data_IF_016412431327
#
_entry.id   IF_016412431327
#
_cell.length_a   1.000
_cell.length_b   1.000
_cell.length_c   1.000
_cell.angle_alpha   90.00
_cell.angle_beta   90.00
_cell.angle_gamma   90.00
#
_symmetry.space_group_name_H-M   'P 1'
#
loop_
_entity.id
_entity.type
_entity.pdbx_description
1 polymer ?
#
# COMPACT_ATOMS: atom_id res chain seq x y z
N UNK A 1 -26.21 27.36 5.25
CA UNK A 1 -24.73 26.99 4.83
C UNK A 1 -25.10 28.73 3.45
N UNK A 2 -23.98 29.54 3.86
CA UNK A 2 -24.16 30.79 3.59
C UNK A 2 -24.03 30.71 1.74
N UNK A 3 -24.63 30.88 1.07
CA UNK A 3 -24.30 31.39 -0.50
C UNK A 3 -23.22 32.66 -0.31
N UNK A 4 -22.15 32.31 -0.99
CA UNK A 4 -21.73 33.06 -1.56
C UNK A 4 -22.07 33.82 -2.45
N UNK A 5 -21.84 35.31 -2.71
CA UNK A 5 -22.79 36.15 -3.34
C UNK A 5 -22.15 36.65 -5.40
N UNK A 6 -21.34 35.31 -5.86
CA UNK A 6 -21.03 35.13 -6.55
C UNK A 6 -21.72 34.86 -7.78
N UNK A 7 -22.91 34.34 -7.79
CA UNK A 7 -23.67 33.92 -8.90
C UNK A 7 -23.37 32.56 -9.48
N UNK A 8 -22.08 31.97 -9.07
CA UNK A 8 -21.92 30.61 -8.99
C UNK A 8 -22.27 29.67 -8.13
N UNK A 9 -22.86 28.17 -9.03
CA UNK A 9 -22.99 27.31 -7.83
C UNK A 9 -21.73 26.30 -7.46
N UNK A 10 -21.18 26.05 -6.49
CA UNK A 10 -20.24 25.53 -6.37
C UNK A 10 -20.83 24.04 -6.55
N UNK A 11 -20.53 23.15 -7.59
CA UNK A 11 -21.08 21.83 -7.23
C UNK A 11 -19.60 20.82 -7.54
N UNK A 12 -19.72 19.60 -6.55
CA UNK A 12 -18.72 18.44 -6.77
C UNK A 12 -18.57 18.11 -8.15
N UNK A 13 -17.72 17.67 -8.19
CA UNK A 13 -17.10 17.12 -10.29
C UNK A 13 -17.62 16.10 -9.95
N UNK A 14 -17.26 15.27 -8.91
CA UNK A 14 -17.71 13.52 -9.10
C UNK A 14 -19.12 13.26 -9.33
N UNK A 15 -19.96 13.61 -8.39
CA UNK A 15 -21.15 13.25 -9.00
C UNK A 15 -21.88 13.44 -10.37
N UNK A 16 -21.25 14.95 -11.08
CA UNK A 16 -22.06 15.58 -11.96
C UNK A 16 -21.10 15.31 -12.98
N UNK A 17 -20.08 14.55 -13.24
CA UNK A 17 -19.14 14.27 -14.54
C UNK A 17 -20.07 14.07 -16.08
N UNK A 18 -20.78 13.57 -15.84
CA UNK A 18 -21.73 13.63 -17.15
C UNK A 18 -22.56 14.11 -17.52
N UNK A 19 -22.55 15.69 -16.60
CA UNK A 19 -23.40 16.79 -16.94
C UNK A 19 -21.92 18.09 -17.14
N UNK A 20 -20.88 17.71 -17.69
CA UNK A 20 -19.95 18.62 -17.16
C UNK A 20 -20.18 19.08 -18.75
N UNK A 21 -19.67 20.45 -19.39
CA UNK A 21 -19.25 20.98 -20.74
C UNK A 21 -18.31 20.41 -21.39
N UNK A 22 -18.34 20.52 -22.60
CA UNK A 22 -17.48 19.42 -23.55
C UNK A 22 -15.63 19.93 -23.03
N UNK A 23 -15.86 21.78 -22.97
CA UNK A 23 -14.44 21.88 -22.84
C UNK A 23 -13.71 21.58 -21.40
N UNK A 24 -14.47 21.76 -20.34
CA UNK A 24 -14.42 20.84 -19.08
C UNK A 24 -14.30 19.46 -18.98
N UNK A 25 -15.11 18.65 -20.08
CA UNK A 25 -14.49 17.09 -19.80
C UNK A 25 -13.05 16.72 -20.64
N UNK A 26 -12.55 18.27 -21.64
CA UNK A 26 -11.08 17.76 -22.25
C UNK A 26 -10.63 17.98 -21.71
N UNK A 27 -10.34 19.09 -20.22
CA UNK A 27 -9.22 19.72 -20.01
C UNK A 27 -9.43 18.45 -18.68
N UNK A 28 -10.48 18.06 -17.79
CA UNK A 28 -10.05 16.76 -16.96
C UNK A 28 -9.33 15.29 -17.50
N UNK A 29 -9.56 15.63 -18.98
CA UNK A 29 -9.04 14.04 -19.73
C UNK A 29 -7.47 14.74 -20.18
N UNK A 30 -7.30 16.09 -20.48
CA UNK A 30 -5.84 16.18 -20.30
C UNK A 30 -4.83 16.57 -18.69
N UNK A 31 -5.23 16.96 -17.68
CA UNK A 31 -5.22 16.81 -16.57
C UNK A 31 -4.98 15.32 -16.28
N UNK A 32 -5.77 14.25 -16.45
CA UNK A 32 -5.77 12.49 -16.40
C UNK A 32 -4.34 12.56 -16.80
N UNK A 33 -4.13 12.61 -18.39
CA UNK A 33 -3.43 11.85 -19.09
C UNK A 33 -2.10 12.56 -18.50
N UNK A 34 -2.02 14.12 -18.04
CA UNK A 34 -0.75 14.32 -16.67
C UNK A 34 -0.25 13.87 -16.19
N UNK A 35 -1.53 13.58 -15.14
CA UNK A 35 -1.33 12.73 -13.89
C UNK A 35 -0.88 11.53 -13.64
N UNK A 36 -1.84 11.00 -14.94
CA UNK A 36 -1.55 9.35 -15.44
C UNK A 36 -0.51 9.05 -16.31
N UNK A 37 0.78 9.85 -16.13
CA UNK A 37 1.87 9.52 -17.25
C UNK A 37 2.45 8.62 -17.67
N UNK A 38 1.71 7.65 -16.93
CA UNK A 38 2.57 5.97 -17.14
C UNK A 38 1.17 5.12 -17.42
N UNK A 39 0.79 4.35 -18.84
CA UNK A 39 -0.19 4.01 -19.12
C UNK A 39 0.55 2.41 -18.38
N UNK A 40 -0.95 1.87 -17.80
CA UNK A 40 -0.71 0.84 -16.83
C UNK A 40 -1.37 -0.88 -17.39
N UNK A 41 -2.49 -0.77 -18.13
CA UNK A 41 -2.94 -1.83 -18.57
C UNK A 41 -2.62 -2.00 -20.34
N UNK A 42 -2.89 -3.49 -20.48
CA UNK A 42 -2.09 -4.12 -21.81
C UNK A 42 -3.79 -3.66 -22.49
N UNK A 43 -3.56 -2.94 -24.06
CA UNK A 43 -4.15 -2.52 -24.38
C UNK A 43 -5.37 -3.67 -24.83
N UNK A 44 -5.19 -5.10 -24.87
CA UNK A 44 -5.58 -6.27 -25.29
C UNK A 44 -7.01 -6.52 -23.79
N UNK A 45 -6.91 -5.64 -22.62
CA UNK A 45 -7.60 -5.92 -21.23
C UNK A 45 -8.62 -4.77 -21.45
N UNK A 46 -8.67 -4.20 -22.88
CA UNK A 46 -9.63 -2.92 -22.34
C UNK A 46 -11.10 -3.75 -22.92
N UNK A 47 -11.52 -4.79 -23.73
CA UNK A 47 -12.54 -5.55 -23.07
C UNK A 47 -12.94 -6.24 -22.15
N UNK A 48 -12.31 -6.72 -21.36
CA UNK A 48 -12.33 -6.84 -20.03
C UNK A 48 -12.94 -6.03 -19.02
N UNK A 49 -11.94 -4.85 -19.05
CA UNK A 49 -11.97 -4.26 -17.96
C UNK A 49 -13.36 -2.80 -18.12
N UNK A 50 -13.62 -3.16 -19.26
CA UNK A 50 -15.12 -1.87 -19.93
C UNK A 50 -16.13 -2.59 -18.83
N UNK A 51 -16.38 -3.59 -18.40
CA UNK A 51 -17.24 -4.24 -17.16
C UNK A 51 -16.97 -3.70 -15.82
N UNK A 52 -16.09 -2.71 -15.74
CA UNK A 52 -15.46 -2.29 -14.62
C UNK A 52 -15.85 -1.01 -14.55
N UNK A 53 -15.26 -0.25 -15.63
CA UNK A 53 -15.66 1.36 -15.64
C UNK A 53 -15.55 1.87 -17.20
N UNK A 54 -15.39 3.32 -17.28
CA UNK A 54 -15.24 3.72 -18.63
C UNK A 54 -13.50 4.29 -18.70
N UNK A 55 -12.79 3.45 -18.72
CA UNK A 55 -11.32 3.76 -18.83
C UNK A 55 -11.01 4.56 -19.66
N UNK A 56 -10.27 5.93 -19.58
CA UNK A 56 -9.88 6.58 -20.72
C UNK A 56 -8.88 6.24 -21.38
N UNK A 57 -8.22 6.20 -22.89
CA UNK A 57 -7.52 5.64 -23.62
C UNK A 57 -6.34 5.40 -23.21
N UNK A 58 -5.65 6.64 -22.60
CA UNK A 58 -4.27 6.52 -22.16
C UNK A 58 -3.89 5.85 -20.90
N UNK A 59 -4.37 5.17 -20.31
CA UNK A 59 -4.37 4.13 -19.50
C UNK A 59 -3.52 2.51 -20.05
N UNK A 60 -4.37 2.72 -21.23
CA UNK A 60 -3.88 1.35 -22.51
C UNK A 60 -2.21 1.24 -23.08
N UNK A 61 -1.27 0.55 -23.04
CA UNK A 61 -0.21 0.27 -23.27
C UNK A 61 -0.22 -0.63 -24.30
N UNK A 62 0.47 -0.46 -25.51
CA UNK A 62 0.83 -1.34 -26.62
C UNK A 62 1.54 -2.20 -26.00
N UNK A 63 1.47 -3.43 -26.02
CA UNK A 63 2.01 -4.72 -25.32
C UNK A 63 3.64 -4.66 -26.83
N UNK A 64 3.28 -4.59 -27.92
CA UNK A 64 4.36 -4.93 -28.73
C UNK A 64 5.65 -3.79 -28.69
N UNK A 65 5.23 -2.58 -27.68
CA UNK A 65 5.75 -1.31 -27.95
C UNK A 65 6.47 -1.19 -26.41
N UNK A 66 6.09 -2.20 -25.52
CA UNK A 66 5.91 -1.84 -23.61
C UNK A 66 6.38 -3.62 -23.62
N UNK A 67 7.52 -3.43 -23.15
CA UNK A 67 8.23 -4.72 -22.30
C UNK A 67 7.69 -4.67 -21.11
N UNK A 68 6.77 -3.98 -20.46
CA UNK A 68 6.19 -4.36 -19.15
C UNK A 68 5.42 -5.17 -18.69
N UNK A 69 6.16 -6.18 -17.93
CA UNK A 69 5.48 -7.39 -17.17
C UNK A 69 4.47 -6.99 -15.85
N UNK A 70 3.72 -6.27 -15.85
CA UNK A 70 2.90 -6.01 -14.91
C UNK A 70 1.56 -7.09 -14.12
N UNK A 71 1.85 -7.43 -13.30
CA UNK A 71 0.84 -8.30 -12.80
C UNK A 71 -0.57 -7.85 -12.75
N UNK A 72 -1.34 -7.85 -13.43
CA UNK A 72 -2.87 -7.13 -13.40
C UNK A 72 -3.66 -8.18 -12.82
N UNK A 73 -4.72 -7.99 -11.93
CA UNK A 73 -5.33 -8.48 -10.89
C UNK A 73 -6.68 -8.71 -11.86
N UNK A 74 -7.48 -9.97 -12.12
CA UNK A 74 -8.62 -9.95 -12.52
C UNK A 74 -9.79 -9.39 -11.99
N UNK A 75 -10.77 -8.92 -13.34
CA UNK A 75 -11.71 -8.62 -12.81
C UNK A 75 -12.29 -8.62 -11.50
N UNK A 76 -13.05 -10.14 -11.35
CA UNK A 76 -13.57 -10.74 -10.61
C UNK A 76 -13.12 -10.22 -9.19
N UNK A 77 -11.74 -10.70 -8.84
CA UNK A 77 -11.26 -10.00 -7.75
C UNK A 77 -11.12 -8.50 -7.39
N UNK A 78 -10.97 -7.42 -8.59
CA UNK A 78 -10.76 -6.36 -8.03
C UNK A 78 -12.25 -5.69 -7.79
N UNK A 79 -13.32 -6.43 -8.43
CA UNK A 79 -15.28 -6.37 -8.19
C UNK A 79 -15.04 -6.67 -6.77
N UNK A 80 -14.77 -8.06 -6.30
CA UNK A 80 -14.83 -8.54 -5.18
C UNK A 80 -14.45 -7.23 -3.88
N UNK A 81 -12.95 -6.78 -4.11
CA UNK A 81 -12.36 -6.11 -3.31
C UNK A 81 -13.07 -4.92 -3.29
N UNK A 82 -13.35 -4.06 -4.68
CA UNK A 82 -14.23 -2.92 -4.29
C UNK A 82 -15.72 -2.84 -3.85
N UNK A 83 -16.62 -4.04 -4.00
CA UNK A 83 -17.49 -4.39 -3.17
C UNK A 83 -17.29 -4.41 -1.65
N UNK A 84 -16.31 -5.37 -1.08
CA UNK A 84 -16.13 -5.36 0.36
C UNK A 84 -15.62 -3.86 0.80
N UNK A 85 -14.87 -3.39 0.13
CA UNK A 85 -14.75 -1.68 0.42
C UNK A 85 -15.95 -1.06 0.36
N UNK A 86 -16.90 -1.15 -0.49
CA UNK A 86 -17.87 -0.01 -0.26
C UNK A 86 -19.09 -0.83 1.16
N UNK A 87 -18.95 -1.96 1.22
CA UNK A 87 -19.77 -2.32 2.68
C UNK A 87 -18.91 -2.12 3.95
N UNK A 88 -17.84 -2.13 3.68
CA UNK A 88 -16.86 -1.23 5.16
C UNK A 88 -16.83 0.30 4.96
N UNK A 89 -16.89 0.62 3.84
CA UNK A 89 -17.65 2.19 4.26
C UNK A 89 -18.79 2.64 4.56
N UNK A 90 -20.03 1.58 3.86
CA UNK A 90 -21.19 2.10 4.36
C UNK A 90 -21.32 1.37 5.81
N UNK A 91 -21.33 0.65 6.45
CA UNK A 91 -21.16 0.14 7.44
C UNK A 91 -20.35 0.54 8.67
N UNK A 92 -19.51 1.79 8.32
CA UNK A 92 -18.66 2.26 8.58
C UNK A 92 -17.84 1.39 9.89
N UNK A 93 -17.07 0.45 9.42
CA UNK A 93 -16.17 -0.55 10.00
C UNK A 93 -14.81 -0.20 10.02
N UNK A 94 -14.20 -0.63 11.37
CA UNK A 94 -13.29 -0.42 11.97
C UNK A 94 -12.44 -0.63 11.08
N UNK A 95 -10.41 -0.26 11.15
CA UNK A 95 -9.75 -0.22 10.90
C UNK A 95 -9.26 -2.22 10.52
N UNK A 96 -9.57 -2.76 11.59
CA UNK A 96 -9.39 -4.28 11.10
C UNK A 96 -10.19 -5.20 9.86
N UNK A 97 -11.27 -4.41 9.95
CA UNK A 97 -12.59 -5.15 8.78
C UNK A 97 -11.85 -4.60 7.53
N UNK A 98 -11.81 -3.37 7.14
CA UNK A 98 -10.63 -2.50 5.81
C UNK A 98 -9.33 -3.53 5.71
N UNK A 99 -8.54 -3.63 6.91
CA UNK A 99 -7.18 -4.43 6.81
C UNK A 99 -7.56 -5.78 6.30
N UNK A 100 -8.51 -6.31 7.12
CA UNK A 100 -8.44 -8.01 6.23
C UNK A 100 -9.83 -8.41 5.31
N UNK A 101 -10.30 -7.14 4.98
CA UNK A 101 -11.36 -7.32 3.62
C UNK A 101 -10.94 -6.73 2.93
N UNK A 102 -10.32 -5.98 2.67
CA UNK A 102 -9.58 -5.03 1.45
C UNK A 102 -7.92 -5.63 1.22
N UNK A 103 -7.38 -4.71 2.04
CA UNK A 103 -5.77 -4.67 1.87
C UNK A 103 -5.37 -5.98 1.90
N UNK A 104 -5.79 -7.18 2.57
CA UNK A 104 -5.25 -8.34 2.85
C UNK A 104 -5.42 -9.18 1.58
N UNK A 105 -6.61 -8.53 0.46
CA UNK A 105 -6.81 -9.17 -0.61
C UNK A 105 -5.81 -9.19 -1.73
N UNK A 106 -5.28 -7.62 -1.64
CA UNK A 106 -4.46 -6.46 -2.29
C UNK A 106 -3.27 -7.54 -2.13
N UNK A 107 -2.26 -7.35 -0.97
CA UNK A 107 -1.33 -8.03 -0.56
C UNK A 107 -1.33 -9.43 -1.00
N UNK A 108 -2.34 -10.50 -0.19
CA UNK A 108 -2.62 -11.24 -1.14
C UNK A 108 -2.20 -11.91 -2.92
N UNK A 109 -2.82 -11.06 -3.61
CA UNK A 109 -2.64 -11.12 -5.17
C UNK A 109 -1.71 -10.76 -5.29
N UNK A 110 -0.62 -9.88 -4.94
CA UNK A 110 0.67 -9.29 -5.07
C UNK A 110 1.57 -10.13 -4.63
N UNK A 111 1.61 -10.77 -3.95
CA UNK A 111 2.53 -11.41 -3.15
C UNK A 111 2.63 -12.68 -3.03
N UNK A 112 1.60 -13.69 -2.88
CA UNK A 112 1.38 -15.17 -2.57
C UNK A 112 1.08 -15.79 -3.41
N UNK A 113 0.46 -15.35 -4.32
CA UNK A 113 0.28 -16.43 -5.83
C UNK A 113 1.37 -16.78 -6.28
N UNK A 114 2.17 -16.52 -5.63
CA UNK A 114 3.81 -17.50 -6.45
C UNK A 114 4.09 -18.30 -5.16
N UNK A 115 4.35 -19.40 -5.74
CA UNK A 115 4.80 -20.63 -5.41
C UNK A 115 5.66 -20.65 -5.30
N UNK A 116 6.99 -19.49 -4.76
CA UNK A 116 7.97 -19.44 -4.44
C UNK A 116 8.42 -18.17 -3.90
N UNK A 117 7.35 -17.28 -3.37
CA UNK A 117 7.17 -15.78 -3.26
C UNK A 117 9.11 -15.66 -2.35
N UNK A 118 9.95 -14.67 -2.74
CA UNK A 118 11.13 -14.17 -1.76
C UNK A 118 10.58 -12.91 -0.93
N UNK A 119 9.16 -12.59 -1.61
CA UNK A 119 8.58 -11.29 -0.35
C UNK A 119 7.16 -12.36 0.12
N UNK A 120 6.75 -11.82 1.18
CA UNK A 120 5.65 -12.48 1.80
C UNK A 120 5.10 -11.27 2.64
N UNK A 121 4.05 -11.02 3.38
CA UNK A 121 3.35 -10.33 4.14
C UNK A 121 2.97 -10.57 5.56
N UNK A 122 2.91 -9.49 6.38
CA UNK A 122 2.01 -10.24 7.84
C UNK A 122 1.30 -8.62 8.41
N UNK A 123 -0.22 -9.53 8.75
CA UNK A 123 -1.09 -8.28 9.50
C UNK A 123 0.00 -7.91 11.08
N UNK A 124 0.55 -7.02 11.39
CA UNK A 124 1.38 -6.99 12.47
C UNK A 124 1.09 -5.90 13.12
N UNK A 125 -0.31 -5.96 13.62
CA UNK A 125 -0.69 -4.68 14.35
C UNK A 125 -0.53 -4.76 15.80
N UNK A 126 0.13 -5.86 16.34
CA UNK A 126 0.64 -6.13 17.51
C UNK A 126 2.24 -6.13 17.80
N UNK A 127 2.56 -6.13 16.69
CA UNK A 127 4.23 -5.45 16.92
C UNK A 127 4.48 -4.51 17.66
N UNK A 128 5.39 -4.61 18.70
CA UNK A 128 6.39 -4.16 19.43
C UNK A 128 7.65 -3.98 18.96
N UNK A 129 8.07 -1.72 19.26
CA UNK A 129 8.99 -1.41 18.86
C UNK A 129 10.05 -1.81 20.04
N UNK A 130 11.38 -2.71 19.68
CA UNK A 130 12.07 -3.19 21.06
C UNK A 130 12.50 -1.71 21.29
N UNK A 131 13.27 -1.69 22.80
CA UNK A 131 13.20 0.20 23.55
C UNK A 131 14.63 0.13 22.98
N UNK A 132 15.36 -0.20 22.90
CA UNK A 132 16.86 -0.15 22.23
C UNK A 132 16.60 0.68 20.69
N UNK A 133 15.51 0.53 19.98
CA UNK A 133 15.11 1.21 18.57
C UNK A 133 14.13 2.49 18.76
N UNK A 134 13.66 2.52 20.34
CA UNK A 134 12.05 3.53 20.12
C UNK A 134 12.98 4.86 20.34
N UNK A 135 11.82 5.87 19.61
CA UNK A 135 12.32 7.02 19.73
C UNK A 135 11.70 7.84 21.23
N UNK A 136 12.97 8.60 21.37
CA UNK A 136 12.63 9.42 22.66
C UNK A 136 11.22 10.28 23.07
N UNK A 137 10.06 9.49 23.75
CA UNK A 137 9.30 10.89 24.24
C UNK A 137 8.23 10.53 23.02
N UNK A 138 8.09 9.05 22.19
CA UNK A 138 7.22 8.74 21.46
C UNK A 138 6.47 7.42 21.84
N UNK A 139 5.13 7.47 22.49
CA UNK A 139 4.92 5.76 22.26
C UNK A 139 4.56 5.51 21.25
N UNK A 140 4.97 3.74 21.15
CA UNK A 140 5.59 2.98 20.00
C UNK A 140 4.15 2.69 19.42
N UNK A 141 3.62 2.26 18.39
CA UNK A 141 2.50 2.38 17.17
C UNK A 141 3.19 1.68 16.50
N UNK A 142 2.15 0.48 16.61
CA UNK A 142 2.54 -1.22 15.38
C UNK A 142 2.02 -0.60 14.04
N UNK A 143 2.25 -0.98 13.06
CA UNK A 143 1.67 -0.32 11.88
C UNK A 143 0.85 -2.01 11.36
N UNK A 144 -0.22 -1.54 10.52
CA UNK A 144 -1.39 -2.44 10.07
C UNK A 144 -0.54 -3.91 9.34
N UNK A 145 0.30 -3.50 8.18
CA UNK A 145 1.11 -4.91 8.09
C UNK A 145 2.12 -4.45 7.20
N UNK A 146 3.43 -5.30 7.57
CA UNK A 146 4.86 -5.10 6.87
C UNK A 146 4.64 -6.08 5.61
N UNK A 147 6.04 -5.73 4.66
CA UNK A 147 5.99 -6.53 3.91
C UNK A 147 7.61 -6.87 4.32
N UNK A 148 8.04 -8.46 4.50
CA UNK A 148 9.21 -8.89 4.48
C UNK A 148 9.90 -9.78 3.40
N UNK A 149 11.02 -9.22 2.97
CA UNK A 149 11.57 -10.32 2.29
C UNK A 149 12.52 -11.59 3.39
N UNK A 150 12.44 -13.14 3.19
CA UNK A 150 11.89 -14.13 3.06
C UNK A 150 13.08 -14.93 2.43
N UNK A 151 14.67 -14.65 2.55
CA UNK A 151 15.49 -15.60 2.13
C UNK A 151 15.42 -17.04 2.06
N UNK A 152 16.07 -17.85 1.19
CA UNK A 152 16.00 -19.25 1.10
C UNK A 152 16.94 -19.72 2.37
N UNK A 153 16.22 -20.17 3.26
CA UNK A 153 17.26 -21.17 4.02
C UNK A 153 18.60 -21.69 4.06
N UNK A 154 18.75 -22.01 2.97
CA UNK A 154 20.29 -22.16 2.89
C UNK A 154 21.07 -21.29 2.35
N UNK A 155 20.09 -20.01 2.36
CA UNK A 155 21.60 -19.16 1.23
C UNK A 155 22.78 -18.22 2.33
N UNK A 156 23.45 -17.74 1.33
CA UNK A 156 24.38 -17.02 2.27
C UNK A 156 23.55 -15.78 2.84
N UNK A 157 22.74 -14.87 2.68
CA UNK A 157 21.61 -13.84 2.97
C UNK A 157 20.89 -14.55 4.62
N UNK A 158 20.65 -15.92 4.48
CA UNK A 158 20.14 -16.00 5.73
C UNK A 158 21.01 -16.72 6.85
N UNK A 159 22.09 -17.28 6.43
CA UNK A 159 23.59 -17.38 7.46
C UNK A 159 23.66 -16.01 7.72
N UNK A 160 23.93 -14.78 7.07
CA UNK A 160 24.53 -13.58 7.54
C UNK A 160 23.31 -12.70 8.62
N UNK A 161 22.14 -13.09 8.06
CA UNK A 161 21.22 -12.46 8.86
C UNK A 161 20.86 -12.97 10.47
N UNK A 162 21.07 -14.38 10.25
CA UNK A 162 21.57 -15.11 11.70
C UNK A 162 22.45 -14.90 12.66
N UNK A 163 23.67 -14.56 11.84
CA UNK A 163 25.03 -14.17 12.41
C UNK A 163 24.23 -12.93 12.99
N UNK A 164 23.96 -12.02 12.25
CA UNK A 164 23.87 -10.22 12.61
C UNK A 164 22.66 -10.38 13.91
N UNK A 165 21.53 -11.61 13.85
CA UNK A 165 20.70 -11.34 14.98
C UNK A 165 21.35 -11.62 16.40
N UNK A 166 22.27 -12.47 16.46
CA UNK A 166 22.99 -12.82 17.97
C UNK A 166 23.21 -12.27 18.35
N UNK A 167 23.87 -10.31 18.38
CA UNK A 167 24.48 -9.39 18.79
C UNK A 167 23.14 -8.14 18.87
N UNK A 168 21.72 -8.53 18.23
CA UNK A 168 20.82 -7.62 18.08
C UNK A 168 20.21 -7.16 19.71
N UNK A 169 19.57 -6.41 19.92
CA UNK A 169 18.64 -6.28 20.66
C UNK A 169 17.03 -7.14 20.09
N UNK A 170 16.30 -8.19 21.17
CA UNK A 170 15.47 -8.88 20.32
C UNK A 170 15.62 -10.08 19.67
N UNK A 171 17.28 -10.23 19.34
CA UNK A 171 18.10 -11.29 18.67
C UNK A 171 17.06 -10.94 17.49
N UNK A 172 17.14 -10.27 16.88
CA UNK A 172 15.94 -9.51 15.47
C UNK A 172 17.07 -9.05 14.34
N UNK A 173 16.40 -9.54 13.18
CA UNK A 173 17.14 -8.47 12.28
C UNK A 173 16.36 -6.99 11.99
N UNK A 174 15.28 -7.04 12.47
CA UNK A 174 14.70 -5.66 12.75
C UNK A 174 14.21 -4.66 13.75
N UNK A 175 13.52 -3.81 13.64
CA UNK A 175 13.58 -3.10 15.12
C UNK A 175 12.42 -3.78 16.21
N UNK A 176 11.77 -4.86 15.91
CA UNK A 176 10.71 -5.48 16.22
C UNK A 176 11.25 -7.05 16.39
N UNK A 177 11.06 -7.63 17.50
CA UNK A 177 11.31 -9.10 17.69
C UNK A 177 9.87 -10.06 17.46
N UNK A 178 8.91 -9.21 16.31
CA UNK A 178 7.70 -9.69 16.10
C UNK A 178 7.83 -10.76 15.64
N UNK A 179 7.61 -12.16 15.91
CA UNK A 179 7.45 -13.38 14.98
C UNK A 179 8.91 -13.82 14.06
N UNK A 180 8.27 -13.82 12.65
CA UNK A 180 8.73 -14.49 11.59
C UNK A 180 9.62 -12.79 11.26
N UNK A 181 9.55 -11.77 12.23
CA UNK A 181 10.29 -10.38 11.58
C UNK A 181 11.80 -10.51 12.40
N UNK A 182 11.55 -11.06 13.18
CA UNK A 182 13.07 -11.65 13.90
C UNK A 182 14.32 -12.21 13.30
N UNK A 183 13.86 -12.78 11.78
CA UNK A 183 14.77 -13.40 11.00
C UNK A 183 13.98 -12.92 9.35
N UNK A 184 13.16 -12.53 8.61
CA UNK A 184 12.78 -11.71 7.76
C UNK A 184 12.84 -10.11 7.75
N UNK A 185 13.84 -9.36 6.78
CA UNK A 185 13.93 -8.38 6.77
C UNK A 185 12.23 -7.34 6.73
N UNK A 186 12.39 -6.36 6.86
CA UNK A 186 11.05 -5.88 6.94
C UNK A 186 11.80 -4.73 5.72
N UNK A 187 10.70 -4.67 4.10
CA UNK A 187 10.92 -3.96 3.05
C UNK A 187 10.02 -3.01 2.88
N UNK A 188 8.70 -3.39 2.90
CA UNK A 188 8.06 -1.87 2.84
C UNK A 188 7.03 -2.50 4.35
N UNK A 189 6.26 -1.26 4.77
CA UNK A 189 5.29 -1.23 5.79
C UNK A 189 3.86 -0.24 5.21
N UNK A 190 2.91 -0.89 5.48
CA UNK A 190 1.60 -0.13 5.15
C UNK A 190 0.89 -0.02 6.48
N UNK A 191 0.42 1.63 6.76
CA UNK A 191 -0.54 1.60 7.69
C UNK A 191 -2.02 2.62 6.96
N UNK A 192 -3.02 1.46 7.61
CA UNK A 192 -4.10 2.39 6.68
C UNK A 192 -4.85 2.79 8.25
N UNK A 193 -5.60 4.35 7.36
CA UNK A 193 -6.38 4.86 8.57
C UNK A 193 -7.83 5.64 7.31
N UNK A 194 -8.71 6.47 8.16
CA UNK A 194 -9.67 6.75 7.46
C UNK A 194 -8.82 8.43 6.91
N UNK A 195 -9.56 8.62 5.87
CA UNK A 195 -8.63 10.08 5.39
C UNK A 195 -8.87 11.11 5.99
N UNK A 196 -10.07 10.84 7.13
CA UNK A 196 -9.84 12.24 8.25
C UNK A 196 -8.60 11.89 9.49
N UNK A 197 -7.82 10.86 9.55
CA UNK A 197 -6.95 10.40 10.21
C UNK A 197 -5.44 10.65 9.61
N UNK A 198 -5.32 11.43 8.40
CA UNK A 198 -3.81 11.23 7.84
C UNK A 198 -2.51 11.39 8.48
N UNK A 199 -2.81 12.62 9.71
CA UNK A 199 -2.04 13.12 10.30
C UNK A 199 -1.39 11.42 11.24
N UNK A 200 -2.48 10.90 11.72
CA UNK A 200 -2.15 10.00 12.52
C UNK A 200 -1.42 9.03 11.74
N UNK A 201 -1.75 8.27 10.96
CA UNK A 201 -1.15 7.43 9.98
C UNK A 201 0.81 8.17 9.56
N UNK A 202 0.47 9.31 9.68
CA UNK A 202 2.28 9.66 9.19
C UNK A 202 3.05 9.84 10.27
N UNK A 203 2.21 10.21 11.45
CA UNK A 203 2.91 10.15 12.83
C UNK A 203 3.17 8.44 13.06
N UNK A 204 2.36 7.60 13.17
CA UNK A 204 2.57 6.23 12.98
C UNK A 204 3.81 5.81 12.47
N UNK A 205 3.82 5.93 10.63
CA UNK A 205 4.49 5.51 9.72
C UNK A 205 6.18 5.72 10.22
N UNK A 206 5.95 7.28 10.64
CA UNK A 206 7.21 7.85 10.62
C UNK A 206 7.95 7.64 11.86
N UNK A 207 7.09 7.11 13.10
CA UNK A 207 7.67 6.64 14.20
C UNK A 207 8.46 5.31 13.50
N UNK A 208 7.54 4.30 12.97
CA UNK A 208 7.94 3.03 13.15
C UNK A 208 9.30 3.29 12.13
N UNK A 209 9.19 3.69 10.77
CA UNK A 209 10.40 4.06 10.26
C UNK A 209 11.83 4.20 10.97
N UNK A 210 11.39 5.76 11.70
CA UNK A 210 12.49 6.32 12.30
C UNK A 210 13.24 4.99 13.59
N UNK A 211 12.32 4.03 13.47
CA UNK A 211 12.53 3.16 14.53
C UNK A 211 13.95 1.85 13.45
N UNK A 212 13.28 1.98 12.47
CA UNK A 212 14.24 0.73 11.52
C UNK A 212 15.24 1.66 10.96
N UNK A 213 15.21 2.74 11.01
CA UNK A 213 16.50 3.85 10.38
C UNK A 213 18.27 3.50 11.46
N UNK A 214 17.12 3.66 13.11
CA UNK A 214 18.07 3.66 14.35
C UNK A 214 18.33 1.98 14.22
N UNK A 215 17.86 1.20 14.01
CA UNK A 215 17.87 -0.43 13.73
C UNK A 215 19.11 -0.68 12.80
N UNK A 216 18.75 0.22 11.63
CA UNK A 216 19.90 -0.41 10.90
C UNK A 216 21.52 0.47 11.37
N UNK A 217 20.89 1.76 11.84
CA UNK A 217 22.49 2.66 11.90
C UNK A 217 23.61 1.93 12.49
N UNK A 218 22.79 1.29 13.43
CA UNK A 218 23.68 0.67 14.75
C UNK A 218 24.81 -1.13 14.30
N UNK A 219 24.56 -1.21 12.76
CA UNK A 219 25.00 -1.59 11.57
C UNK A 219 26.43 -0.50 10.88
N UNK A 220 26.46 0.77 11.10
CA UNK A 220 27.17 1.38 10.28
C UNK A 220 28.29 1.94 11.53
N UNK A 221 28.18 1.80 12.75
CA UNK A 221 28.67 1.73 13.84
C UNK A 221 29.57 0.82 14.45
N UNK A 222 29.40 -0.40 14.07
CA UNK A 222 30.21 -1.50 14.21
C UNK A 222 30.78 -1.90 13.48
#
# INVERSE_FOLDING_TARGET
>A
SAKQDTGFQPLNFEPHLHSLPQPLRTLRQELAEIAFREALLPRQLRQEVQELDDFPGFVFYDPTISEKQWRIPSTDLVQSIVKRAAECDQDHEGESSWNMDVQSLLLDSGFRQRSSSFIDFRYCTGAQILHGYKPHGVSPKAVGFCDCIKPDASSTEAQAIEALTLSRPGFSINHTDWGNFSKHPIALSVETKRQAEWDRALFQIGTWHSSQWRALQRESDA
#
